data_IF_642455789526
#
_entry.id   IF_642455789526
#
_cell.length_a   1.000
_cell.length_b   1.000
_cell.length_c   1.000
_cell.angle_alpha   90.00
_cell.angle_beta   90.00
_cell.angle_gamma   90.00
#
_symmetry.space_group_name_H-M   'P 1'
#
loop_
_entity.id
_entity.type
_entity.pdbx_description
1 polymer ?
#
# COMPACT_ATOMS: atom_id res chain seq x y z
N UNK A 1 3.13 4.60 5.35
CA UNK A 1 4.12 5.56 3.86
C UNK A 1 5.61 5.79 4.27
N UNK A 2 6.02 5.41 3.28
CA UNK A 2 7.75 6.00 2.50
C UNK A 2 8.00 7.41 2.44
N UNK A 3 9.03 7.61 3.15
CA UNK A 3 9.46 9.21 3.03
C UNK A 3 10.91 8.72 2.90
N UNK A 4 11.38 9.57 1.41
CA UNK A 4 12.95 9.07 1.31
C UNK A 4 13.54 10.96 0.81
N UNK A 5 14.34 11.36 1.59
CA UNK A 5 14.59 12.39 0.96
C UNK A 5 16.02 12.82 1.69
N UNK A 6 16.93 13.72 1.17
CA UNK A 6 18.39 14.20 1.67
C UNK A 6 18.16 14.46 2.98
N UNK A 7 19.28 14.78 3.70
CA UNK A 7 19.50 15.44 4.72
C UNK A 7 20.91 16.07 5.21
N UNK A 8 20.76 17.27 5.26
CA UNK A 8 22.25 18.20 4.95
C UNK A 8 22.71 17.87 7.02
N UNK A 9 24.13 17.82 7.07
CA UNK A 9 24.59 18.03 8.62
C UNK A 9 23.76 18.95 9.81
N UNK A 10 23.34 19.84 8.97
CA UNK A 10 22.47 20.63 9.95
C UNK A 10 21.26 20.11 10.51
N UNK A 11 20.77 19.04 10.14
CA UNK A 11 19.36 18.30 10.32
C UNK A 11 18.00 19.00 8.93
N UNK A 12 18.37 19.49 8.21
CA UNK A 12 17.53 20.29 7.51
C UNK A 12 17.43 19.25 5.91
N UNK A 13 15.97 19.17 5.91
CA UNK A 13 15.55 18.38 5.05
C UNK A 13 15.36 19.13 3.55
N UNK A 14 16.26 19.01 2.32
CA UNK A 14 16.02 19.52 0.91
C UNK A 14 14.66 18.85 0.81
N UNK A 15 13.58 19.86 0.12
CA UNK A 15 12.36 19.95 -0.02
C UNK A 15 12.52 19.17 -1.57
N UNK A 16 13.43 19.88 -2.15
CA UNK A 16 13.21 19.29 -3.81
C UNK A 16 13.79 17.62 -3.42
N UNK A 17 14.14 16.90 -2.80
CA UNK A 17 14.78 15.92 -2.76
C UNK A 17 13.82 14.66 -2.53
N UNK A 18 12.61 15.43 -1.50
CA UNK A 18 11.99 14.31 -0.74
C UNK A 18 10.34 13.80 -2.05
N UNK A 19 10.67 12.33 -1.85
CA UNK A 19 10.31 11.59 -2.54
C UNK A 19 8.89 10.64 -1.36
N UNK A 20 7.61 11.06 -1.34
CA UNK A 20 6.63 10.51 -0.50
C UNK A 20 5.40 9.18 -1.17
N UNK A 21 5.92 7.98 -0.98
CA UNK A 21 5.37 6.87 -1.52
C UNK A 21 4.70 5.85 -0.53
N UNK A 22 3.70 5.09 -0.89
CA UNK A 22 2.65 3.88 -0.40
C UNK A 22 3.91 2.52 -0.88
N UNK A 23 4.44 2.84 -2.42
CA UNK A 23 4.79 1.53 -3.19
C UNK A 23 5.85 1.34 -2.44
N UNK A 24 6.57 0.24 -2.18
CA UNK A 24 7.81 -0.15 -1.55
C UNK A 24 8.43 -0.13 -2.47
N UNK A 25 8.53 -0.43 -3.99
CA UNK A 25 9.34 -0.95 -4.88
C UNK A 25 9.90 0.59 -5.32
N UNK A 26 8.40 1.13 -5.51
CA UNK A 26 8.94 3.00 -5.61
C UNK A 26 9.91 3.77 -4.68
N UNK A 27 9.33 3.48 -4.18
CA UNK A 27 10.82 3.76 -2.45
C UNK A 27 12.00 2.83 -2.67
N UNK A 28 12.09 1.99 -2.83
CA UNK A 28 13.45 1.53 -2.96
C UNK A 28 13.89 1.74 -4.02
N UNK A 29 13.37 1.61 -5.51
CA UNK A 29 13.79 2.89 -6.74
C UNK A 29 14.43 4.51 -6.48
N UNK A 30 13.56 4.99 -5.54
CA UNK A 30 13.87 6.49 -5.51
C UNK A 30 14.89 6.60 -4.09
N UNK A 31 15.24 5.72 -3.26
CA UNK A 31 16.20 5.84 -2.41
C UNK A 31 17.42 5.35 -3.15
N UNK A 32 17.57 3.98 -4.10
CA UNK A 32 18.51 3.83 -5.20
C UNK A 32 19.32 4.81 -5.79
N UNK A 33 18.18 5.58 -6.07
CA UNK A 33 18.26 6.93 -7.12
C UNK A 33 19.26 8.05 -6.31
N UNK A 34 18.67 8.05 -5.40
CA UNK A 34 19.72 9.13 -4.17
C UNK A 34 20.90 8.60 -3.45
N UNK A 35 21.18 6.89 -3.81
CA UNK A 35 22.50 6.33 -2.83
C UNK A 35 23.07 6.34 -4.19
N UNK A 36 22.81 6.43 -5.87
CA UNK A 36 23.82 6.43 -6.75
C UNK A 36 24.48 7.75 -7.31
N UNK A 37 23.49 8.70 -6.18
CA UNK A 37 24.49 10.38 -6.76
C UNK A 37 26.30 10.19 -6.23
N UNK A 38 26.76 10.23 -7.10
CA UNK A 38 28.14 10.41 -7.09
C UNK A 38 28.74 12.12 -6.57
N UNK A 39 28.09 13.03 -7.13
CA UNK A 39 27.96 14.58 -6.94
C UNK A 39 28.17 14.60 -5.48
N UNK A 40 27.62 13.57 -4.74
CA UNK A 40 27.17 13.86 -3.12
C UNK A 40 28.43 13.36 -2.60
N UNK A 41 29.25 12.67 -3.05
CA UNK A 41 30.06 11.37 -2.67
C UNK A 41 31.76 12.73 -1.70
N UNK A 42 31.47 12.39 -0.51
CA UNK A 42 32.55 13.00 0.36
C UNK A 42 31.80 14.50 0.93
N UNK A 43 30.61 14.59 0.55
CA UNK A 43 29.72 15.56 1.42
C UNK A 43 28.81 15.16 2.53
N UNK A 44 28.95 16.03 3.38
CA UNK A 44 28.22 15.71 4.68
C UNK A 44 26.78 15.67 4.54
N UNK A 45 26.44 15.44 4.03
CA UNK A 45 24.63 15.08 3.33
C UNK A 45 24.54 13.40 3.89
N UNK A 46 23.01 13.37 3.68
CA UNK A 46 22.93 11.60 3.76
C UNK A 46 21.31 11.45 3.30
N UNK A 47 21.54 10.30 2.60
CA UNK A 47 19.87 9.98 2.13
C UNK A 47 19.06 9.12 3.31
N UNK A 48 18.12 9.21 3.51
CA UNK A 48 17.27 8.60 4.39
C UNK A 48 15.97 8.01 3.65
N UNK A 49 15.81 6.71 3.81
CA UNK A 49 14.59 5.94 3.87
C UNK A 49 13.82 5.81 5.40
N UNK A 50 12.58 6.54 5.39
CA UNK A 50 11.80 5.67 6.31
C UNK A 50 10.55 5.30 6.19
N UNK A 51 9.99 4.90 7.39
CA UNK A 51 8.33 4.49 6.95
C UNK A 51 7.63 4.47 8.34
N UNK A 52 6.75 5.00 8.08
CA UNK A 52 6.07 5.57 9.71
C UNK A 52 6.33 5.49 10.88
N UNK A 53 6.92 6.91 10.53
CA UNK A 53 8.34 7.08 11.68
C UNK A 53 9.37 6.14 12.10
N UNK A 54 9.52 5.55 11.62
CA UNK A 54 10.80 4.44 11.81
C UNK A 54 11.71 4.54 10.84
N UNK A 55 13.10 4.67 10.82
CA UNK A 55 14.25 4.69 9.86
C UNK A 55 14.73 3.13 9.41
N UNK A 56 14.06 2.96 8.03
CA UNK A 56 14.44 1.89 7.67
C UNK A 56 16.18 1.79 6.95
N UNK A 57 16.48 3.27 6.48
CA UNK A 57 18.38 3.25 5.93
C UNK A 57 18.43 4.30 6.02
N UNK A 58 19.92 4.22 6.43
CA UNK A 58 20.64 5.89 6.66
C UNK A 58 21.79 5.53 5.69
N UNK A 59 22.04 6.33 4.66
CA UNK A 59 23.19 6.44 3.65
C UNK A 59 24.15 7.80 3.85
N UNK A 60 25.02 7.88 4.20
CA UNK A 60 25.93 8.76 4.35
C UNK A 60 27.47 8.89 3.22
N UNK A 61 27.21 10.18 2.40
CA UNK A 61 28.01 10.04 1.51
C UNK A 61 29.38 10.83 1.80
N UNK A 62 29.61 11.17 3.03
CA UNK A 62 31.33 10.81 3.23
C UNK A 62 32.21 9.73 3.86
N UNK A 63 31.21 8.72 4.18
CA UNK A 63 31.59 7.51 4.46
C UNK A 63 32.33 6.54 3.71
N UNK A 64 33.44 6.14 3.68
CA UNK A 64 33.76 4.89 2.81
C UNK A 64 33.04 3.46 2.65
N UNK A 65 32.94 2.82 1.20
CA UNK A 65 32.52 1.41 0.98
C UNK A 65 32.49 0.58 2.12
N UNK A 66 31.56 -0.21 2.62
CA UNK A 66 31.74 -1.22 3.07
C UNK A 66 31.40 -0.84 4.94
N UNK A 67 31.05 0.35 5.18
CA UNK A 67 30.82 1.28 6.13
C UNK A 67 29.10 0.86 6.62
N UNK A 68 28.79 0.66 7.96
CA UNK A 68 27.51 0.45 8.09
C UNK A 68 26.45 1.38 7.62
N UNK A 69 26.73 2.54 7.25
CA UNK A 69 26.50 4.10 6.67
C UNK A 69 26.63 3.87 5.19
N UNK A 70 27.44 2.94 4.73
CA UNK A 70 27.44 3.24 3.17
C UNK A 70 26.27 2.18 2.70
N UNK A 71 25.30 2.74 1.96
CA UNK A 71 24.59 1.69 1.24
C UNK A 71 24.38 1.31 -0.14
N UNK A 72 25.30 1.92 -0.80
CA UNK A 72 26.12 1.65 -2.14
C UNK A 72 26.27 0.13 -2.62
N UNK A 73 25.35 -0.38 -3.24
CA UNK A 73 25.15 -2.00 -3.44
C UNK A 73 25.04 -2.85 -2.50
N UNK A 74 24.03 -2.21 -1.14
CA UNK A 74 23.32 -3.25 -0.01
C UNK A 74 21.64 -2.83 0.24
N UNK A 75 21.58 -2.23 -1.14
CA UNK A 75 19.73 -2.02 -0.80
C UNK A 75 19.16 -3.01 -0.73
N UNK A 76 19.69 -4.32 -0.79
CA UNK A 76 18.74 -5.31 -0.93
C UNK A 76 18.35 -5.99 0.47
N UNK A 77 19.86 -5.73 1.45
CA UNK A 77 20.15 -5.99 2.93
C UNK A 77 19.04 -4.85 3.54
N UNK A 78 17.92 -3.96 3.28
CA UNK A 78 17.41 -3.08 3.60
C UNK A 78 16.48 -4.36 4.63
N UNK A 79 16.01 -4.04 5.63
CA UNK A 79 14.95 -4.81 6.22
C UNK A 79 13.65 -4.29 6.09
N UNK A 80 12.86 -4.24 4.64
CA UNK A 80 11.43 -3.61 4.34
C UNK A 80 10.64 -4.51 5.50
N UNK A 81 9.45 -3.77 6.13
CA UNK A 81 8.69 -3.68 7.09
C UNK A 81 7.63 -4.90 5.94
N UNK A 82 7.71 -6.05 6.73
CA UNK A 82 6.70 -7.01 5.61
C UNK A 82 5.54 -6.21 5.60
N UNK A 83 4.90 -6.39 4.38
CA UNK A 83 3.70 -5.60 4.15
C UNK A 83 2.52 -6.80 4.78
N UNK A 84 2.04 -5.84 6.36
CA UNK A 84 1.56 -5.89 6.78
C UNK A 84 0.11 -6.30 6.24
N UNK A 85 -0.19 -7.98 6.30
CA UNK A 85 -1.52 -8.34 5.62
C UNK A 85 -2.83 -6.96 6.16
N UNK A 86 -3.25 -5.95 5.34
CA UNK A 86 -3.50 -5.16 5.88
C UNK A 86 -4.70 -5.86 6.25
N UNK A 87 -5.29 -5.71 7.39
CA UNK A 87 -6.74 -6.16 7.33
C UNK A 87 -7.56 -4.69 7.44
N UNK A 88 -8.71 -5.12 6.13
CA UNK A 88 -8.97 -4.56 5.07
C UNK A 88 -8.60 -3.30 5.08
N UNK A 89 -7.86 -2.31 4.49
CA UNK A 89 -7.87 -0.98 4.12
C UNK A 89 -8.09 -0.85 2.41
N UNK A 90 -9.37 -0.40 2.34
CA UNK A 90 -9.78 -0.04 1.13
C UNK A 90 -8.89 0.65 0.33
N UNK A 91 -8.54 -0.19 -0.98
CA UNK A 91 -7.35 0.78 -1.97
C UNK A 91 -8.18 0.49 -3.50
N UNK A 92 -8.68 1.62 -4.30
CA UNK A 92 -9.11 2.01 -5.66
C UNK A 92 -8.68 0.76 -6.18
N UNK A 93 -9.52 -0.46 -6.57
CA UNK A 93 -8.43 -1.40 -7.57
C UNK A 93 -8.08 -2.49 -7.38
N UNK A 94 -7.77 -2.52 -5.99
CA UNK A 94 -7.50 -3.90 -5.44
C UNK A 94 -8.21 -5.24 -4.73
N UNK A 95 -10.12 -4.87 -5.18
CA UNK A 95 -10.28 -5.91 -5.53
C UNK A 95 -10.57 -6.93 -6.43
N UNK A 96 -10.86 -8.08 -6.14
CA UNK A 96 -11.00 -9.32 -7.36
C UNK A 96 -12.07 -8.76 -7.55
N UNK A 97 -12.20 -8.54 -9.32
CA UNK A 97 -13.71 -8.06 -9.61
C UNK A 97 -14.53 -9.05 -9.02
N UNK A 98 -15.27 -8.53 -8.58
CA UNK A 98 -16.32 -8.93 -8.05
C UNK A 98 -17.36 -9.02 -8.97
N UNK A 99 -17.38 -10.03 -10.32
CA UNK A 99 -18.67 -10.32 -11.52
C UNK A 99 -19.17 -10.98 -10.15
N UNK A 100 -20.83 -10.58 -10.91
CA UNK A 100 -22.09 -11.29 -10.46
C UNK A 100 -21.95 -12.45 -11.01
N UNK A 101 -22.56 -13.75 -10.83
CA UNK A 101 -23.05 -14.82 -11.60
C UNK A 101 -23.19 -14.58 -13.09
N UNK A 102 -23.98 -13.48 -12.93
CA UNK A 102 -24.63 -13.20 -14.57
C UNK A 102 -23.42 -11.63 -15.42
N UNK A 103 -22.10 -11.97 -14.60
CA UNK A 103 -21.44 -10.87 -15.41
C UNK A 103 -21.87 -9.49 -15.13
N UNK A 104 -22.70 -9.03 -14.80
CA UNK A 104 -23.17 -7.33 -14.89
C UNK A 104 -22.03 -6.38 -13.75
N UNK A 105 -22.51 -5.26 -13.84
CA UNK A 105 -21.58 -4.10 -13.24
C UNK A 105 -22.23 -4.21 -11.39
N UNK A 106 -21.24 -4.78 -10.78
CA UNK A 106 -21.34 -4.89 -9.24
C UNK A 106 -21.26 -3.39 -8.38
N UNK A 107 -22.35 -2.97 -8.05
CA UNK A 107 -22.41 -1.77 -7.32
C UNK A 107 -22.70 -1.74 -5.75
N UNK A 108 -21.02 -1.18 -5.09
CA UNK A 108 -20.92 -1.45 -3.42
C UNK A 108 -21.55 -0.68 -2.43
N UNK A 109 -22.59 -1.27 -1.79
CA UNK A 109 -23.30 -0.81 -0.81
C UNK A 109 -22.65 -1.27 0.69
N UNK A 110 -22.64 -0.23 1.68
CA UNK A 110 -22.72 -0.84 2.66
C UNK A 110 -24.08 -0.40 3.64
N UNK A 111 -24.89 -1.93 4.32
CA UNK A 111 -25.94 -1.54 5.20
C UNK A 111 -25.31 -2.17 6.57
N UNK A 112 -26.13 -1.95 7.05
CA UNK A 112 -26.48 -2.56 8.58
C UNK A 112 -27.84 -3.42 8.64
N UNK A 113 -27.51 -4.90 8.83
CA UNK A 113 -28.47 -5.63 9.12
C UNK A 113 -28.42 -6.40 10.69
N UNK A 114 -29.60 -6.83 10.88
CA UNK A 114 -29.54 -7.51 12.24
C UNK A 114 -28.88 -8.64 11.80
N UNK A 115 -28.88 -10.19 13.28
CA UNK A 115 -27.89 -10.58 13.06
C UNK A 115 -29.06 -12.39 12.57
N UNK A 116 -30.29 -12.24 12.50
CA UNK A 116 -31.49 -13.12 12.08
C UNK A 116 -31.74 -12.81 10.90
N UNK A 117 -31.83 -11.58 10.20
CA UNK A 117 -31.14 -11.00 9.03
C UNK A 117 -30.44 -12.06 8.32
N UNK A 118 -29.36 -11.34 8.89
CA UNK A 118 -27.92 -12.19 8.22
C UNK A 118 -27.81 -13.16 7.95
N UNK A 119 -28.42 -14.21 8.93
CA UNK A 119 -28.55 -15.42 9.04
C UNK A 119 -29.54 -16.11 7.70
N UNK A 120 -30.65 -16.04 7.33
CA UNK A 120 -31.69 -16.18 6.80
C UNK A 120 -30.86 -15.64 5.05
N UNK A 121 -30.51 -14.41 4.86
CA UNK A 121 -29.74 -14.33 3.39
C UNK A 121 -28.97 -15.64 3.31
N UNK A 122 -27.95 -15.36 4.28
CA UNK A 122 -26.38 -16.52 4.06
C UNK A 122 -26.96 -17.68 3.88
N UNK A 123 -28.10 -18.40 4.10
CA UNK A 123 -28.73 -19.78 4.05
C UNK A 123 -29.20 -19.29 2.37
N UNK A 124 -30.14 -18.65 1.96
CA UNK A 124 -30.87 -17.98 0.91
C UNK A 124 -29.33 -18.44 -0.34
N UNK A 125 -28.25 -18.19 0.09
CA UNK A 125 -27.59 -17.84 -0.97
C UNK A 125 -26.43 -18.59 -0.90
N UNK A 126 -26.67 -20.11 -0.17
CA UNK A 126 -26.08 -20.93 -0.63
C UNK A 126 -24.07 -20.85 1.13
N UNK A 127 -24.58 -19.69 1.62
CA UNK A 127 -23.39 -20.04 2.37
C UNK A 127 -22.85 -18.26 2.19
N UNK A 128 -23.35 -17.76 0.99
CA UNK A 128 -22.64 -15.98 0.65
C UNK A 128 -23.84 -15.37 0.87
N UNK A 129 -23.92 -14.15 1.85
CA UNK A 129 -24.45 -13.47 1.78
C UNK A 129 -24.77 -12.31 0.59
N UNK A 130 -24.50 -11.71 -0.18
CA UNK A 130 -24.93 -11.57 -1.32
C UNK A 130 -25.68 -12.14 -1.79
N UNK A 131 -25.06 -13.06 -2.59
CA UNK A 131 -26.24 -14.34 -3.12
C UNK A 131 -27.09 -14.28 -2.56
N UNK A 132 -27.54 -14.12 -1.40
CA UNK A 132 -28.83 -14.00 -0.69
C UNK A 132 -30.06 -12.96 -1.14
N UNK A 133 -29.16 -11.60 -0.82
CA UNK A 133 -29.49 -10.46 -0.80
C UNK A 133 -30.14 -10.50 -2.56
N UNK A 134 -29.39 -11.24 -3.57
CA UNK A 134 -29.50 -10.84 -4.46
C UNK A 134 -31.11 -11.80 -5.04
N UNK A 135 -30.96 -12.88 -4.86
CA UNK A 135 -32.05 -13.98 -4.56
C UNK A 135 -33.49 -13.74 -3.78
N UNK A 136 -33.01 -12.83 -2.93
CA UNK A 136 -34.36 -12.23 -1.95
C UNK A 136 -35.14 -11.26 -3.07
N UNK A 137 -33.92 -10.26 -3.37
CA UNK A 137 -34.31 -9.27 -4.33
C UNK A 137 -35.29 -10.01 -5.53
N UNK A 138 -34.74 -10.68 -6.46
CA UNK A 138 -35.32 -11.21 -7.55
C UNK A 138 -36.96 -11.61 -6.95
N UNK A 139 -36.90 -12.63 -6.18
CA UNK A 139 -38.39 -13.26 -5.33
C UNK A 139 -39.06 -11.95 -5.15
N UNK A 140 -39.10 -11.04 -4.80
CA UNK A 140 -39.91 -9.82 -4.35
C UNK A 140 -39.86 -8.94 -6.17
N UNK A 141 -39.23 -8.35 -6.83
CA UNK A 141 -39.25 -7.94 -7.88
C UNK A 141 -40.40 -8.28 -8.89
N UNK A 142 -41.63 -7.70 -9.07
CA UNK A 142 -41.99 -7.74 -10.46
C UNK A 142 -40.98 -7.89 -11.61
N UNK A 143 -41.60 -9.03 -12.59
CA UNK A 143 -40.78 -8.98 -14.08
C UNK A 143 -41.23 -7.82 -14.68
N UNK A 144 -39.85 -7.18 -14.97
CA UNK A 144 -40.13 -5.88 -15.48
C UNK A 144 -39.85 -6.03 -16.93
N UNK A 145 -41.46 -6.01 -17.29
CA UNK A 145 -41.55 -5.92 -18.74
C UNK A 145 -40.58 -5.24 -19.47
N UNK A 146 -39.85 -5.80 -20.90
CA UNK A 146 -38.74 -6.02 -21.79
C UNK A 146 -39.06 -4.88 -22.80
#
# INVERSE_FOLDING_TARGET
MYKIYLRTHDQQVDGDSKTTTSNQVAAAAAFAALVARADLDGQRVAAVLSHKAQRLAFHRFDRPEGESDNWRGRLDEIEWPEPVASRGGARSGAGRKIQTSDGGPVVRKNVSLDERTVRVLTELGGGELSEGIRRAALAIAPPSEV
#
